data_IF_568429173658
#
_entry.id   IF_568429173658
#
_cell.length_a   1.000
_cell.length_b   1.000
_cell.length_c   1.000
_cell.angle_alpha   90.00
_cell.angle_beta   90.00
_cell.angle_gamma   90.00
#
_symmetry.space_group_name_H-M   'P 1'
#
loop_
_entity.id
_entity.type
_entity.pdbx_description
1 polymer ?
#
# COMPACT_ATOMS: atom_id res chain seq x y z
N UNK A 1 13.96 -7.66 -20.06
CA UNK A 1 13.33 -7.45 -19.34
C UNK A 1 14.10 -9.16 -18.94
N UNK A 2 14.70 -9.70 -17.79
CA UNK A 2 15.50 -10.66 -17.33
C UNK A 2 14.72 -11.48 -16.83
N UNK A 3 14.67 -13.16 -17.35
CA UNK A 3 13.53 -13.74 -16.18
C UNK A 3 14.53 -14.74 -16.01
N UNK A 4 13.98 -15.48 -14.81
CA UNK A 4 15.11 -16.60 -13.94
C UNK A 4 14.06 -17.44 -14.19
N UNK A 5 15.29 -18.99 -14.16
CA UNK A 5 14.41 -20.41 -13.48
C UNK A 5 14.78 -19.78 -12.32
N UNK A 6 13.43 -21.38 -11.63
CA UNK A 6 13.60 -21.39 -10.10
C UNK A 6 15.04 -21.43 -9.10
N UNK A 7 16.16 -22.27 -10.30
CA UNK A 7 17.39 -22.38 -9.60
C UNK A 7 18.06 -21.45 -9.91
N UNK A 8 18.09 -20.05 -10.23
CA UNK A 8 18.64 -18.98 -10.94
C UNK A 8 18.45 -18.25 -9.91
N UNK A 9 16.82 -17.84 -9.88
CA UNK A 9 16.23 -16.97 -8.62
C UNK A 9 16.93 -17.76 -7.22
N UNK A 10 16.66 -18.73 -6.89
CA UNK A 10 17.47 -19.67 -5.53
C UNK A 10 18.52 -19.09 -5.36
N UNK A 11 19.86 -19.08 -6.71
CA UNK A 11 21.10 -18.91 -6.61
C UNK A 11 21.16 -17.37 -5.83
N UNK A 12 20.19 -16.38 -6.96
CA UNK A 12 20.17 -14.56 -6.03
C UNK A 12 19.52 -14.64 -4.91
N UNK A 13 18.65 -15.46 -4.56
CA UNK A 13 18.34 -15.57 -3.00
C UNK A 13 19.27 -15.98 -2.16
N UNK A 14 20.00 -17.02 -2.14
CA UNK A 14 20.94 -17.64 -1.31
C UNK A 14 22.10 -16.47 -1.57
N UNK A 15 22.68 -15.79 -2.63
CA UNK A 15 23.32 -14.75 -2.80
C UNK A 15 23.07 -13.70 -1.54
N UNK A 16 22.00 -13.30 -1.42
CA UNK A 16 21.61 -12.16 -0.65
C UNK A 16 21.28 -12.17 0.56
N UNK A 17 20.71 -13.95 0.89
CA UNK A 17 20.87 -14.04 2.87
C UNK A 17 22.15 -13.68 2.76
N UNK A 18 23.46 -14.62 2.17
CA UNK A 18 24.62 -14.32 2.66
C UNK A 18 25.43 -12.68 2.75
N UNK A 19 24.71 -12.27 1.82
CA UNK A 19 24.87 -10.92 1.76
C UNK A 19 24.35 -9.68 3.37
N UNK A 20 23.04 -10.83 3.69
CA UNK A 20 22.77 -10.23 5.30
C UNK A 20 23.53 -10.54 6.22
N UNK A 21 24.13 -11.79 5.74
CA UNK A 21 24.66 -12.30 7.20
C UNK A 21 26.32 -11.74 7.15
N UNK A 22 26.61 -10.67 6.24
CA UNK A 22 28.05 -10.33 6.06
C UNK A 22 28.89 -11.72 5.66
N UNK A 23 28.61 -12.66 5.24
CA UNK A 23 29.11 -13.71 4.83
C UNK A 23 29.98 -13.38 3.11
N UNK A 24 31.12 -14.54 3.19
CA UNK A 24 31.69 -14.01 1.97
C UNK A 24 31.11 -14.85 0.76
N UNK A 25 31.15 -14.21 -0.33
CA UNK A 25 30.26 -14.53 -1.63
C UNK A 25 28.84 -13.83 -1.59
N UNK A 26 28.25 -13.20 -0.13
CA UNK A 26 27.14 -12.64 -0.70
C UNK A 26 26.96 -11.35 -1.36
N UNK A 27 25.84 -11.05 -2.14
CA UNK A 27 25.72 -10.02 -3.16
C UNK A 27 23.94 -9.82 -2.89
N UNK A 28 23.97 -8.66 -2.50
CA UNK A 28 22.71 -8.13 -2.52
C UNK A 28 21.77 -8.26 -3.61
N UNK A 29 20.33 -8.83 -3.86
CA UNK A 29 19.80 -8.96 -4.68
C UNK A 29 19.44 -7.69 -5.75
N UNK A 30 19.97 -7.39 -6.82
CA UNK A 30 19.48 -6.98 -8.17
C UNK A 30 18.48 -7.91 -8.78
N UNK A 31 17.13 -7.08 -8.75
CA UNK A 31 16.01 -7.99 -9.60
C UNK A 31 15.26 -6.78 -10.55
N UNK A 32 15.99 -5.90 -11.15
CA UNK A 32 15.81 -4.39 -11.60
C UNK A 32 15.13 -4.82 -12.91
N UNK A 33 13.97 -5.09 -13.17
CA UNK A 33 13.43 -5.06 -14.66
C UNK A 33 13.29 -6.16 -14.58
N UNK A 34 13.16 -7.18 -13.97
CA UNK A 34 13.27 -8.58 -13.63
C UNK A 34 11.60 -9.33 -13.70
N UNK A 35 11.51 -10.21 -14.81
CA UNK A 35 9.87 -11.05 -14.99
C UNK A 35 10.45 -11.97 -13.95
N UNK A 36 9.29 -11.90 -12.67
CA UNK A 36 8.71 -12.66 -11.72
C UNK A 36 6.82 -12.91 -11.18
N UNK A 37 6.77 -12.48 -12.95
CA UNK A 37 5.08 -12.58 -12.67
C UNK A 37 5.02 -14.20 -12.48
N UNK A 38 4.19 -14.56 -11.27
CA UNK A 38 3.34 -15.68 -10.46
C UNK A 38 4.39 -16.47 -9.83
N UNK A 39 5.99 -15.60 -9.91
CA UNK A 39 6.91 -16.33 -8.84
C UNK A 39 6.70 -16.58 -7.80
N UNK A 40 7.10 -17.79 -7.10
CA UNK A 40 6.91 -18.21 -5.42
C UNK A 40 7.95 -17.54 -4.61
N UNK A 41 7.91 -16.46 -4.05
CA UNK A 41 8.37 -15.98 -3.16
C UNK A 41 7.91 -15.97 -1.59
N UNK A 42 6.89 -16.59 -1.43
CA UNK A 42 7.09 -16.63 0.22
C UNK A 42 7.57 -16.75 1.34
N UNK A 43 7.65 -16.01 2.20
CA UNK A 43 8.64 -15.82 3.36
C UNK A 43 10.07 -15.46 2.91
N UNK A 44 10.14 -15.14 1.33
CA UNK A 44 11.64 -14.92 1.11
C UNK A 44 12.22 -13.52 1.83
N UNK A 45 13.15 -13.70 2.47
CA UNK A 45 14.26 -12.34 2.91
C UNK A 45 14.66 -11.26 1.82
N UNK A 46 14.30 -10.41 1.27
CA UNK A 46 14.35 -9.37 0.47
C UNK A 46 14.71 -7.62 0.69
N UNK A 47 14.98 -8.19 2.08
CA UNK A 47 15.21 -6.54 2.85
C UNK A 47 16.57 -5.42 1.93
N UNK A 48 15.90 -4.78 1.88
CA UNK A 48 17.22 -3.77 1.48
C UNK A 48 16.93 -4.36 -0.37
N UNK A 49 16.72 -4.97 -1.04
CA UNK A 49 16.88 -5.65 -2.02
C UNK A 49 16.42 -4.35 -3.29
N UNK A 50 17.23 -4.51 -4.61
CA UNK A 50 16.91 -3.34 -6.16
C UNK A 50 15.25 -4.81 -6.69
N UNK A 51 14.04 -4.00 -6.52
CA UNK A 51 13.14 -4.74 -7.03
C UNK A 51 12.39 -3.64 -8.47
N UNK A 52 13.22 -2.44 -8.20
CA UNK A 52 12.76 -1.43 -9.12
C UNK A 52 12.07 -2.00 -10.40
N UNK A 53 10.97 -1.52 -10.93
CA UNK A 53 10.88 -2.08 -12.27
C UNK A 53 10.39 -3.08 -12.69
N UNK A 54 10.44 -3.89 -11.43
CA UNK A 54 10.15 -5.75 -11.69
C UNK A 54 8.87 -6.16 -11.95
N UNK A 55 8.38 -6.85 -12.96
CA UNK A 55 7.09 -7.67 -12.98
C UNK A 55 7.07 -8.79 -12.41
N UNK A 56 6.50 -8.41 -10.89
CA UNK A 56 5.41 -9.48 -9.94
C UNK A 56 4.39 -9.52 -10.10
N UNK A 57 3.48 -9.68 -11.26
CA UNK A 57 2.24 -9.55 -11.59
C UNK A 57 1.35 -11.22 -10.96
N UNK A 58 0.61 -11.01 -10.15
CA UNK A 58 0.18 -12.27 -9.37
C UNK A 58 1.51 -13.16 -8.60
N UNK A 59 2.82 -12.43 -8.12
CA UNK A 59 3.71 -13.30 -7.37
C UNK A 59 3.19 -13.53 -5.80
N UNK A 60 3.53 -14.55 -5.73
CA UNK A 60 3.29 -15.02 -4.13
C UNK A 60 4.14 -14.61 -3.44
N UNK A 61 4.29 -13.27 -2.63
CA UNK A 61 4.94 -12.71 -1.90
C UNK A 61 4.69 -13.21 -0.01
N UNK A 62 3.50 -13.89 0.47
CA UNK A 62 3.00 -13.90 1.41
C UNK A 62 3.92 -13.90 2.82
N UNK A 63 3.94 -12.83 3.66
CA UNK A 63 5.01 -12.73 5.16
C UNK A 63 6.28 -13.03 4.28
N UNK A 64 6.70 -12.28 3.00
CA UNK A 64 7.93 -12.03 2.69
C UNK A 64 8.74 -10.55 3.78
N UNK A 65 9.79 -10.64 3.67
CA UNK A 65 10.67 -9.55 4.00
C UNK A 65 11.36 -8.77 3.19
N UNK A 66 10.32 -7.28 2.46
CA UNK A 66 10.79 -6.68 1.74
C UNK A 66 11.02 -5.02 2.46
N UNK A 67 11.67 -5.48 3.53
CA UNK A 67 12.02 -3.97 4.54
C UNK A 67 12.86 -3.20 3.92
N UNK A 68 12.18 -1.45 4.10
CA UNK A 68 13.67 -1.02 3.02
C UNK A 68 13.74 -1.27 1.32
N UNK A 69 13.01 -2.31 0.81
CA UNK A 69 13.41 -2.24 -0.55
C UNK A 69 13.23 -1.74 -1.40
N UNK A 70 13.95 -1.23 -2.84
CA UNK A 70 13.75 -0.73 -3.84
C UNK A 70 12.40 -0.99 -4.52
N UNK A 71 11.31 -1.31 -4.51
CA UNK A 71 9.84 -1.52 -5.46
C UNK A 71 9.37 -0.44 -6.34
N UNK A 72 10.02 0.96 -6.58
CA UNK A 72 9.81 1.66 -7.65
C UNK A 72 9.44 1.35 -8.42
N UNK A 73 8.31 1.80 -9.53
CA UNK A 73 7.56 1.30 -10.27
C UNK A 73 7.23 0.09 -11.26
N UNK A 74 7.60 -1.22 -10.00
CA UNK A 74 7.32 -2.57 -10.34
C UNK A 74 6.05 -2.61 -10.28
N UNK A 75 5.70 -3.50 -11.13
CA UNK A 75 4.56 -4.11 -11.65
C UNK A 75 3.72 -4.88 -11.16
N UNK A 76 3.17 -4.89 -9.82
CA UNK A 76 2.17 -5.93 -8.44
C UNK A 76 1.09 -6.05 -8.38
N UNK A 77 0.35 -5.50 -9.37
CA UNK A 77 -1.12 -5.90 -9.75
C UNK A 77 -1.36 -7.49 -9.39
N UNK A 78 -2.58 -7.64 -8.53
CA UNK A 78 -2.55 -8.95 -7.85
C UNK A 78 -1.93 -9.81 -7.43
N UNK A 79 -0.79 -9.39 -6.93
CA UNK A 79 0.26 -9.94 -6.21
C UNK A 79 -0.09 -10.15 -4.71
N UNK A 80 0.28 -11.24 -4.17
CA UNK A 80 0.00 -11.95 -2.94
C UNK A 80 0.95 -11.31 -1.68
N UNK A 81 0.80 -10.26 -1.15
CA UNK A 81 1.86 -9.10 -0.12
C UNK A 81 1.16 -9.64 1.70
N UNK A 82 0.12 -10.96 1.81
CA UNK A 82 -0.39 -10.90 2.88
C UNK A 82 0.53 -11.29 4.25
N UNK A 83 0.55 -10.00 5.01
CA UNK A 83 1.23 -9.97 6.28
C UNK A 83 3.19 -9.60 5.82
N UNK A 84 3.25 -9.46 4.59
CA UNK A 84 4.36 -8.92 4.00
C UNK A 84 5.12 -7.59 4.79
N UNK A 85 6.63 -7.67 5.22
CA UNK A 85 7.44 -6.56 5.80
C UNK A 85 7.34 -5.65 4.55
N UNK A 86 6.72 -4.33 4.47
CA UNK A 86 7.29 -2.88 3.40
C UNK A 86 7.88 -2.43 4.24
N UNK A 87 7.83 -2.17 5.45
CA UNK A 87 8.46 -0.87 6.20
C UNK A 87 9.87 -0.42 6.05
N UNK A 88 9.64 0.96 5.21
CA UNK A 88 10.11 2.06 4.91
C UNK A 88 10.88 1.65 3.14
N UNK A 89 10.08 0.59 2.82
CA UNK A 89 10.32 0.44 1.32
C UNK A 89 9.58 1.40 0.51
N UNK A 90 10.70 1.59 -1.10
CA UNK A 90 10.05 2.20 -1.90
C UNK A 90 9.66 1.77 -2.43
N UNK A 91 8.26 2.07 -3.14
CA UNK A 91 6.96 1.91 -3.73
C UNK A 91 6.43 2.78 -4.80
N UNK A 92 7.25 4.36 -4.84
CA UNK A 92 6.85 5.27 -5.37
C UNK A 92 6.80 4.64 -7.12
N UNK A 93 5.62 4.77 -7.67
CA UNK A 93 4.65 4.68 -9.39
C UNK A 93 4.29 3.15 -8.99
N UNK A 94 4.73 2.23 -8.18
CA UNK A 94 4.57 1.01 -8.11
C UNK A 94 2.97 0.66 -8.22
N UNK A 95 2.56 -0.47 -9.46
CA UNK A 95 0.80 -1.06 -9.60
C UNK A 95 1.05 -1.67 -8.81
N UNK A 96 0.47 -1.53 -7.64
CA UNK A 96 -0.20 -2.87 -6.82
C UNK A 96 -1.85 -2.91 -6.78
N UNK A 97 -2.84 -2.67 -7.90
CA UNK A 97 -4.05 -2.82 -8.43
C UNK A 97 -4.20 -4.06 -7.93
N UNK A 98 -5.75 -4.60 -7.69
CA UNK A 98 -6.22 -5.88 -6.94
C UNK A 98 -5.01 -6.55 -5.81
N UNK A 99 -3.85 -6.21 -5.59
CA UNK A 99 -2.77 -6.62 -4.91
C UNK A 99 -3.66 -7.17 -3.40
N UNK A 100 -2.90 -8.20 -2.69
CA UNK A 100 -3.41 -8.43 -1.18
C UNK A 100 -2.69 -8.16 -0.49
N UNK A 101 -2.65 -7.05 0.11
CA UNK A 101 -1.92 -6.47 1.44
C UNK A 101 -2.18 -6.75 2.73
N UNK A 102 -3.62 -7.38 3.04
CA UNK A 102 -3.65 -7.94 4.44
C UNK A 102 -2.89 -8.16 5.27
N UNK A 103 -2.73 -7.31 6.60
CA UNK A 103 -1.96 -7.71 7.60
C UNK A 103 -0.41 -7.21 7.35
N UNK A 104 -0.42 -6.81 5.63
CA UNK A 104 1.77 -6.39 5.35
C UNK A 104 1.23 -5.12 6.47
N UNK A 105 2.78 -4.99 6.38
CA UNK A 105 3.77 -3.52 7.22
C UNK A 105 3.73 -2.66 6.47
N UNK A 106 3.81 -1.54 5.91
CA UNK A 106 3.77 -0.59 4.94
C UNK A 106 4.29 0.76 6.03
N UNK A 107 4.36 0.41 7.02
CA UNK A 107 4.86 1.61 7.85
C UNK A 107 6.69 2.31 7.58
N UNK A 108 6.14 3.81 7.26
CA UNK A 108 7.22 4.33 6.57
C UNK A 108 7.31 4.33 5.41
N UNK A 109 6.37 3.31 3.98
CA UNK A 109 6.83 3.04 3.11
C UNK A 109 6.34 4.71 2.26
N UNK A 110 7.15 4.46 1.13
CA UNK A 110 7.36 5.29 0.35
C UNK A 110 5.68 4.90 -0.92
N UNK A 111 4.54 5.13 -0.99
CA UNK A 111 3.42 5.07 -1.86
C UNK A 111 3.34 6.63 -3.00
N UNK A 112 4.48 6.95 -3.17
CA UNK A 112 3.71 8.55 -3.81
C UNK A 112 3.40 7.55 -5.14
N UNK A 113 2.29 8.42 -5.91
CA UNK A 113 2.12 7.90 -7.42
C UNK A 113 1.64 6.48 -7.30
N UNK A 114 1.87 5.70 -6.62
CA UNK A 114 1.46 4.22 -6.37
C UNK A 114 -0.34 3.61 -6.66
N UNK A 115 -0.16 2.97 -7.92
CA UNK A 115 -1.75 2.43 -7.77
C UNK A 115 -2.08 1.73 -7.09
N UNK A 116 -3.04 2.15 -6.48
CA UNK A 116 -3.87 1.02 -4.66
C UNK A 116 -4.95 0.81 -5.43
N UNK A 117 -5.94 0.88 -6.56
CA UNK A 117 -7.20 0.65 -7.29
C UNK A 117 -7.20 -0.85 -7.03
N UNK A 118 -8.73 -1.13 -6.36
CA UNK A 118 -8.95 -2.45 -5.68
C UNK A 118 -7.70 -3.24 -4.83
N UNK A 119 -6.65 -2.59 -4.00
CA UNK A 119 -6.10 -3.56 -3.24
C UNK A 119 -6.31 -3.69 -1.90
N UNK A 120 -6.37 -4.80 -1.25
CA UNK A 120 -6.98 -5.18 -0.14
C UNK A 120 -5.86 -4.58 0.77
N UNK A 121 -6.72 -3.93 1.67
CA UNK A 121 -5.69 -3.39 2.50
C UNK A 121 -5.98 -3.87 4.25
N UNK A 122 -6.52 -5.01 4.47
CA UNK A 122 -7.11 -5.21 5.52
C UNK A 122 -6.21 -5.80 6.49
N UNK A 123 -5.67 -4.86 7.90
CA UNK A 123 -5.30 -4.77 8.93
C UNK A 123 -3.97 -4.52 8.41
N UNK A 124 -4.06 -3.78 7.07
CA UNK A 124 -2.18 -3.56 7.15
C UNK A 124 -2.30 -2.23 8.08
N UNK A 125 -0.73 -2.10 8.29
CA UNK A 125 0.11 -1.06 8.79
C UNK A 125 0.51 0.03 7.91
N UNK A 126 -0.45 1.50 7.85
CA UNK A 126 0.25 2.03 6.57
C UNK A 126 0.67 3.92 8.20
N UNK A 127 0.60 3.75 8.73
CA UNK A 127 1.47 4.76 9.76
C UNK A 127 3.06 5.01 9.30
N UNK A 128 3.14 6.75 9.20
CA UNK A 128 3.95 7.32 8.35
C UNK A 128 4.16 7.14 6.88
N UNK A 129 3.43 6.34 6.47
CA UNK A 129 3.26 6.06 4.93
C UNK A 129 3.34 7.43 4.30
N UNK A 130 4.12 7.52 2.53
CA UNK A 130 4.06 9.07 1.89
C UNK A 130 2.87 8.47 1.21
N UNK A 131 1.64 8.94 1.22
CA UNK A 131 0.80 8.74 0.09
C UNK A 131 0.46 9.67 -0.87
N UNK A 132 1.16 11.27 -1.02
CA UNK A 132 1.59 11.83 -1.52
C UNK A 132 0.69 11.53 -2.83
N UNK A 133 -0.23 12.01 -3.86
CA UNK A 133 -0.18 12.13 -5.04
C UNK A 133 -0.56 10.26 -5.32
N UNK A 134 -1.47 9.53 -4.90
CA UNK A 134 -1.99 8.69 -4.81
C UNK A 134 -3.33 8.92 -6.14
N UNK A 135 -2.88 9.01 -7.13
CA UNK A 135 -3.51 9.39 -8.30
C UNK A 135 -4.75 8.00 -8.94
N UNK A 136 -4.32 7.09 -8.31
CA UNK A 136 -5.51 6.19 -8.48
C UNK A 136 -6.47 5.19 -7.40
N UNK A 137 -6.90 6.34 -6.48
CA UNK A 137 -7.96 6.29 -5.33
C UNK A 137 -8.84 6.47 -5.80
N UNK A 138 -8.54 8.06 -6.59
CA UNK A 138 -9.82 9.11 -7.26
C UNK A 138 -10.55 9.11 -8.65
N UNK A 139 -9.54 7.87 -9.07
CA UNK A 139 -9.86 7.83 -10.75
C UNK A 139 -9.42 8.65 -11.76
N UNK A 140 -9.21 8.06 -13.16
CA UNK A 140 -9.03 9.34 -13.99
C UNK A 140 -9.80 10.59 -14.85
N UNK A 141 -11.38 10.35 -14.22
CA UNK A 141 -12.69 11.14 -15.09
C UNK A 141 -12.79 12.24 -14.06
N UNK A 142 -12.29 13.09 -14.15
CA UNK A 142 -12.41 14.10 -12.99
C UNK A 142 -14.25 14.32 -12.98
N UNK A 143 -14.44 14.51 -11.20
CA UNK A 143 -15.32 15.53 -10.78
C UNK A 143 -15.28 15.52 -9.26
N UNK A 144 -14.66 16.88 -8.68
CA UNK A 144 -14.26 17.05 -7.89
C UNK A 144 -15.57 17.44 -7.00
N UNK A 145 -16.43 17.00 -7.10
CA UNK A 145 -18.20 16.60 -6.25
C UNK A 145 -18.47 15.53 -5.98
N UNK A 146 -17.74 13.63 -5.76
CA UNK A 146 -18.17 12.58 -6.06
C UNK A 146 -17.65 12.04 -4.35
N UNK A 147 -18.71 11.32 -4.06
CA UNK A 147 -18.33 10.34 -2.80
C UNK A 147 -17.04 9.59 -3.38
N UNK A 148 -16.29 9.53 -2.52
CA UNK A 148 -15.14 8.82 -2.60
C UNK A 148 -15.31 7.35 -1.42
N UNK A 149 -14.33 6.28 -2.19
CA UNK A 149 -14.40 5.22 -1.18
C UNK A 149 -13.38 4.75 -1.02
N UNK A 150 -12.98 4.27 0.55
CA UNK A 150 -12.06 3.42 0.76
C UNK A 150 -12.43 2.13 1.54
N UNK A 151 -11.71 1.41 1.03
CA UNK A 151 -11.59 -0.25 1.33
C UNK A 151 -11.28 -0.60 1.95
N UNK A 152 -12.05 -0.52 3.84
CA UNK A 152 -11.07 -0.67 5.16
C UNK A 152 -12.13 -2.75 5.45
N UNK A 153 -10.91 -2.77 6.34
CA UNK A 153 -11.51 -4.58 7.12
C UNK A 153 -12.84 -4.61 7.55
N UNK A 154 -13.14 -3.89 8.29
CA UNK A 154 -14.78 -4.18 8.37
C UNK A 154 -15.97 -3.12 7.84
N UNK A 155 -15.61 -2.13 7.57
CA UNK A 155 -16.60 -0.98 7.09
C UNK A 155 -16.57 -0.61 6.11
N UNK A 156 -17.07 -0.74 5.07
CA UNK A 156 -16.65 0.89 3.90
C UNK A 156 -16.71 1.93 4.17
N UNK A 157 -15.86 2.66 3.95
CA UNK A 157 -15.57 4.30 4.18
C UNK A 157 -16.17 4.85 3.04
N UNK A 158 -17.15 5.79 2.96
CA UNK A 158 -16.87 6.31 1.99
C UNK A 158 -17.29 8.00 2.27
N UNK A 159 -16.55 8.84 1.44
CA UNK A 159 -16.00 10.47 2.13
C UNK A 159 -16.52 11.44 0.75
N UNK A 160 -16.90 12.83 1.25
CA UNK A 160 -17.01 13.90 0.67
C UNK A 160 -16.19 14.85 0.64
N UNK A 161 -15.98 16.27 0.44
CA UNK A 161 -15.27 17.44 1.10
C UNK A 161 -15.69 17.43 2.57
N UNK A 162 -17.15 16.97 2.84
CA UNK A 162 -17.57 17.70 4.13
C UNK A 162 -18.11 16.75 5.30
N UNK A 163 -18.16 15.33 4.53
CA UNK A 163 -18.99 14.09 4.91
C UNK A 163 -18.47 12.62 4.87
N UNK A 164 -18.58 12.17 5.89
CA UNK A 164 -17.79 10.95 5.85
C UNK A 164 -18.93 9.46 6.11
N UNK A 165 -18.88 8.83 5.71
CA UNK A 165 -19.73 7.77 6.20
C UNK A 165 -18.82 6.35 6.49
N UNK A 166 -19.17 5.47 7.66
CA UNK A 166 -18.53 4.54 8.20
C UNK A 166 -19.43 3.36 8.29
N UNK A 167 -19.53 2.40 7.24
CA UNK A 167 -20.93 1.43 7.83
C UNK A 167 -22.33 2.42 7.63
N UNK A 168 -23.27 1.95 8.63
CA UNK A 168 -24.56 2.67 8.66
C UNK A 168 -24.32 4.38 9.37
N UNK A 169 -22.88 4.76 9.87
CA UNK A 169 -22.90 5.99 10.62
C UNK A 169 -22.73 7.08 9.42
N UNK A 170 -23.37 8.05 9.43
CA UNK A 170 -23.27 8.91 8.38
C UNK A 170 -23.08 10.52 9.04
N UNK A 171 -21.62 10.98 9.40
CA UNK A 171 -21.57 12.33 9.78
C UNK A 171 -20.61 13.17 8.97
N UNK A 172 -20.58 14.46 9.46
CA UNK A 172 -19.47 15.44 8.68
C UNK A 172 -18.15 14.92 9.21
N UNK A 173 -16.88 15.09 8.61
CA UNK A 173 -15.56 15.28 8.76
C UNK A 173 -15.47 15.70 10.25
N UNK A 174 -15.95 17.02 10.58
CA UNK A 174 -15.56 17.31 12.00
C UNK A 174 -16.17 16.60 12.70
N UNK A 175 -17.37 16.16 12.80
CA UNK A 175 -17.81 15.43 13.87
C UNK A 175 -17.52 13.99 14.38
N UNK A 176 -16.57 13.65 12.79
CA UNK A 176 -15.74 12.32 12.86
C UNK A 176 -14.35 12.33 13.72
N UNK A 177 -13.76 13.59 13.59
CA UNK A 177 -12.67 13.88 14.54
C UNK A 177 -12.87 14.00 15.75
N UNK A 178 -14.04 14.89 16.11
CA UNK A 178 -14.29 15.49 17.32
C UNK A 178 -15.15 14.09 18.34
N UNK A 179 -15.50 13.08 17.77
CA UNK A 179 -15.88 12.28 18.50
C UNK A 179 -14.80 11.30 19.70
N UNK A 180 -15.10 11.33 20.84
CA UNK A 180 -14.64 10.51 22.26
C UNK A 180 -14.96 8.83 21.68
N UNK A 181 -13.97 8.45 22.41
CA UNK A 181 -13.74 7.20 22.45
C UNK A 181 -15.33 6.43 23.30
N UNK A 182 -15.93 6.86 23.79
CA UNK A 182 -17.62 6.29 24.36
C UNK A 182 -18.46 6.26 23.29
N UNK A 183 -18.43 7.79 22.85
CA UNK A 183 -19.37 7.86 21.68
C UNK A 183 -19.04 7.03 20.51
N UNK A 184 -18.04 6.92 20.41
CA UNK A 184 -17.51 5.40 18.90
C UNK A 184 -17.83 4.27 19.80
N UNK A 185 -17.52 3.96 20.60
CA UNK A 185 -18.21 2.43 21.43
C UNK A 185 -19.85 2.44 21.37
N UNK A 186 -20.77 3.48 21.53
CA UNK A 186 -21.71 2.89 21.11
C UNK A 186 -22.73 2.92 19.57
N UNK A 187 -21.38 3.45 18.47
CA UNK A 187 -21.99 3.22 17.58
C UNK A 187 -22.04 1.75 17.19
N UNK A 188 -20.80 0.53 17.88
CA UNK A 188 -20.74 -0.40 17.38
C UNK A 188 -19.41 -1.22 18.46
N UNK A 189 -19.87 -2.82 19.39
CA UNK A 189 -18.84 -3.42 19.89
C UNK A 189 -17.92 -3.26 19.15
N UNK A 190 -17.23 -3.04 17.88
CA UNK A 190 -15.99 -2.97 17.51
C UNK A 190 -15.59 -1.94 17.26
N UNK A 191 -16.19 -1.00 17.06
CA UNK A 191 -16.06 0.42 16.40
C UNK A 191 -14.92 1.21 16.99
N UNK A 192 -14.29 0.89 18.04
CA UNK A 192 -13.73 1.82 19.17
C UNK A 192 -12.47 1.13 18.34
N UNK A 193 -11.93 -0.14 18.60
CA UNK A 193 -10.64 -0.74 18.21
C UNK A 193 -10.53 -0.90 16.66
N UNK A 194 -11.65 -0.81 15.79
CA UNK A 194 -11.12 -0.38 14.27
C UNK A 194 -10.91 1.22 14.23
N UNK A 195 -11.70 1.90 14.92
CA UNK A 195 -11.50 3.48 15.18
C UNK A 195 -9.80 3.98 15.19
N UNK A 196 -9.87 3.48 16.17
CA UNK A 196 -8.13 3.38 16.37
C UNK A 196 -6.86 3.27 15.52
N UNK A 197 -7.43 2.04 14.71
CA UNK A 197 -6.54 1.88 13.83
C UNK A 197 -6.60 2.79 12.78
N UNK A 198 -7.89 3.08 12.27
CA UNK A 198 -8.10 3.73 10.57
C UNK A 198 -8.43 4.93 11.30
N UNK A 199 -8.88 6.17 12.14
CA UNK A 199 -8.42 7.32 12.36
C UNK A 199 -7.62 8.39 11.50
N UNK A 200 -5.89 7.78 12.07
CA UNK A 200 -5.24 8.48 11.62
C UNK A 200 -5.34 8.08 9.93
N UNK A 201 -5.19 7.14 9.59
CA UNK A 201 -5.29 6.75 8.23
C UNK A 201 -6.01 7.59 7.45
N UNK A 202 -7.08 7.43 8.00
CA UNK A 202 -8.61 8.04 6.90
C UNK A 202 -8.12 10.04 7.40
N UNK A 203 -7.75 9.91 8.48
CA UNK A 203 -7.42 11.54 8.52
C UNK A 203 -6.00 11.99 7.17
N UNK A 204 -5.21 11.15 7.11
CA UNK A 204 -3.95 11.06 6.21
C UNK A 204 -4.74 11.13 4.54
N UNK A 205 -5.65 10.03 4.57
CA UNK A 205 -6.23 10.02 3.46
C UNK A 205 -6.94 11.26 2.76
N UNK A 206 -8.27 11.72 3.66
CA UNK A 206 -9.28 12.76 3.55
C UNK A 206 -8.37 14.29 3.47
N UNK A 207 -6.88 14.64 4.45
CA UNK A 207 -6.95 15.80 4.20
C UNK A 207 -5.76 15.85 2.97
N UNK A 208 -5.36 14.88 2.45
CA UNK A 208 -4.33 14.79 1.64
C UNK A 208 -5.48 14.77 -0.38
N UNK A 209 -6.71 14.77 0.13
CA UNK A 209 -8.02 14.88 -0.78
C UNK A 209 -7.97 15.75 -1.67
N UNK A 210 -8.19 15.72 -3.11
CA UNK A 210 -8.78 17.17 -3.84
C UNK A 210 -9.93 17.65 -3.79
N UNK A 211 -10.69 16.80 -2.71
CA UNK A 211 -11.97 17.09 -2.72
C UNK A 211 -12.15 18.05 -1.63
N UNK A 212 -11.21 18.02 -0.84
CA UNK A 212 -11.37 18.65 0.94
C UNK A 212 -10.59 20.29 0.30
N UNK A 213 -11.31 21.68 0.54
CA UNK A 213 -10.83 22.33 0.15
C UNK A 213 -9.25 23.13 1.30
N UNK A 214 -8.49 23.11 0.10
CA UNK A 214 -7.44 23.19 0.24
C UNK A 214 -6.35 21.52 0.33
N UNK A 215 -6.68 21.14 0.34
CA UNK A 215 -6.30 19.53 -0.49
C UNK A 215 -5.04 19.95 -1.59
N UNK A 216 -3.87 19.30 -1.98
CA UNK A 216 -3.10 19.59 -3.37
C UNK A 216 -3.79 18.40 -4.51
N UNK A 217 -4.27 19.19 -5.47
CA UNK A 217 -4.77 18.88 -6.70
C UNK A 217 -3.50 17.91 -6.96
N UNK A 218 -2.90 16.81 -7.56
CA UNK A 218 -2.42 16.10 -8.39
C UNK A 218 -1.99 17.12 -9.71
N UNK A 219 -1.05 17.11 -10.11
CA UNK A 219 -1.00 17.98 -11.18
C UNK A 219 -1.25 17.43 -12.28
N UNK A 220 -2.08 17.83 -12.96
CA UNK A 220 -2.31 17.06 -14.68
C UNK A 220 -1.67 16.81 -15.21
N UNK A 221 -0.95 15.72 -15.38
CA UNK A 221 -0.28 15.46 -16.80
C UNK A 221 -1.13 15.64 -17.75
N UNK A 222 -1.34 16.17 -18.62
CA UNK A 222 -2.00 16.54 -20.06
C UNK A 222 -1.41 15.29 -20.65
N UNK A 223 -2.10 14.33 -20.77
CA UNK A 223 -1.93 13.27 -21.97
C UNK A 223 -1.73 14.01 -23.23
N UNK A 224 -1.07 14.29 -24.13
CA UNK A 224 -0.70 14.17 -25.51
C UNK A 224 -0.57 13.42 -26.12
#
# INVERSE_FOLDING_TARGET
MKTYTPEELAEVLEKHRLWLDDEEGGEQADLNGANLSGANLRGANLSGANLSGAYLRGANLRGANLSGANLSDAYLSGAYLSGANLSGANLSGANLSDANLSDANLSDANLSDANLSDAYLRGANLSDANLRELSSIWGLTGNLREVKAIQADIWPVTYTATHMQIGCQFHTLAEWWAFNDEEISRMDSKALAWWTVWKPILQQIIEASPAVPGGEKPAETEAA
#
